data_IF_743261667067
#
_entry.id   IF_743261667067
#
_cell.length_a   1.000
_cell.length_b   1.000
_cell.length_c   1.000
_cell.angle_alpha   90.00
_cell.angle_beta   90.00
_cell.angle_gamma   90.00
#
_symmetry.space_group_name_H-M   'P 1'
#
loop_
_entity.id
_entity.type
_entity.pdbx_description
1 polymer ?
#
# COMPACT_ATOMS: atom_id res chain seq x y z
N UNK A 1 12.96 -3.64 2.31
CA UNK A 1 12.41 -2.29 3.28
C UNK A 1 10.56 -1.84 2.57
N UNK A 2 10.21 -1.87 3.20
CA UNK A 2 8.53 -1.67 2.47
C UNK A 2 8.10 0.14 2.73
N UNK A 3 7.51 0.97 1.89
CA UNK A 3 7.65 1.97 1.65
C UNK A 3 6.21 2.75 1.66
N UNK A 4 5.09 3.19 2.43
CA UNK A 4 4.30 4.06 1.85
C UNK A 4 5.20 5.40 1.78
N UNK A 5 4.14 5.71 0.62
CA UNK A 5 4.79 7.87 0.18
C UNK A 5 3.55 8.33 0.73
N UNK A 6 4.22 8.98 1.09
CA UNK A 6 2.89 10.24 1.39
C UNK A 6 3.25 11.20 0.32
N UNK A 7 2.26 11.77 -0.60
CA UNK A 7 2.55 12.95 -1.61
C UNK A 7 2.18 13.99 -0.61
N UNK A 8 3.23 14.88 0.62
CA UNK A 8 2.93 15.65 1.34
C UNK A 8 3.45 16.94 0.65
N UNK A 9 3.82 17.17 -0.41
CA UNK A 9 4.13 18.19 -1.00
C UNK A 9 3.68 18.68 -2.29
N UNK A 10 3.54 19.39 -3.26
CA UNK A 10 3.59 20.18 -4.40
C UNK A 10 5.01 20.46 -4.80
N UNK A 11 5.05 20.96 -5.98
CA UNK A 11 6.25 22.01 -6.08
C UNK A 11 6.15 23.05 -5.20
N UNK A 12 7.96 23.13 -4.34
CA UNK A 12 8.14 23.77 -3.60
C UNK A 12 9.15 24.51 -3.68
N UNK A 13 8.95 25.98 -3.95
CA UNK A 13 10.46 27.01 -3.99
C UNK A 13 11.82 26.62 -3.15
N UNK A 14 12.87 26.72 -3.47
CA UNK A 14 14.29 26.64 -2.95
C UNK A 14 14.39 27.48 -2.15
N UNK A 15 13.63 28.15 -1.41
CA UNK A 15 13.44 29.58 -0.29
C UNK A 15 13.31 28.57 0.72
N UNK A 16 12.15 28.03 0.83
CA UNK A 16 11.01 27.61 1.49
C UNK A 16 10.99 26.05 1.92
N UNK A 17 11.75 25.20 1.14
CA UNK A 17 11.37 23.80 1.20
C UNK A 17 12.42 23.31 1.76
N UNK A 18 13.58 23.77 2.82
CA UNK A 18 13.95 22.96 3.87
C UNK A 18 13.26 22.87 4.75
N UNK A 19 12.33 23.86 5.31
CA UNK A 19 12.09 24.51 6.68
C UNK A 19 10.40 23.66 6.42
N UNK A 20 9.89 23.71 5.25
CA UNK A 20 8.59 23.04 4.92
C UNK A 20 8.75 21.68 5.60
N UNK A 21 9.34 21.19 4.74
CA UNK A 21 9.69 19.57 4.78
C UNK A 21 10.37 19.11 6.04
N UNK A 22 11.17 19.90 6.72
CA UNK A 22 11.74 19.59 8.25
C UNK A 22 10.26 19.90 9.21
N UNK A 23 9.71 20.50 8.78
CA UNK A 23 8.61 21.02 10.10
C UNK A 23 7.51 20.14 9.82
N UNK A 24 7.08 19.21 8.60
CA UNK A 24 6.16 18.34 8.20
C UNK A 24 7.09 16.70 8.24
N UNK A 25 8.09 16.42 8.16
CA UNK A 25 8.73 15.22 8.80
C UNK A 25 8.32 15.22 10.32
N UNK A 26 8.99 16.13 11.00
CA UNK A 26 8.60 16.37 12.54
C UNK A 26 7.28 16.24 12.69
N UNK A 27 6.17 16.63 12.34
CA UNK A 27 4.68 16.25 12.03
C UNK A 27 4.62 15.39 12.27
N UNK A 28 4.91 14.26 11.08
CA UNK A 28 5.00 13.27 10.84
C UNK A 28 5.17 11.93 12.42
N UNK A 29 6.28 12.48 12.40
CA UNK A 29 7.12 11.58 13.58
C UNK A 29 6.45 11.77 14.42
N UNK A 30 6.01 12.84 14.80
CA UNK A 30 5.39 13.30 16.06
C UNK A 30 3.82 12.50 15.83
N UNK A 31 3.43 12.54 14.62
CA UNK A 31 2.25 11.60 14.63
C UNK A 31 2.37 10.46 14.69
N UNK A 32 3.35 9.59 14.33
CA UNK A 32 3.59 8.41 14.82
C UNK A 32 3.82 7.71 15.51
N UNK A 33 4.70 8.76 16.68
CA UNK A 33 4.39 8.61 17.82
C UNK A 33 3.58 8.43 18.94
N UNK A 34 2.46 9.44 18.80
CA UNK A 34 1.47 9.55 19.26
C UNK A 34 0.36 8.44 18.88
N UNK A 35 0.29 7.58 17.57
CA UNK A 35 -0.47 6.29 17.41
C UNK A 35 -1.06 5.74 18.41
N UNK A 36 -2.30 5.82 19.41
CA UNK A 36 -2.94 4.69 19.80
C UNK A 36 -2.86 3.01 19.62
N UNK A 37 -2.73 2.68 18.38
CA UNK A 37 -3.45 1.82 18.00
C UNK A 37 -2.20 0.91 17.91
N UNK A 38 -3.03 -0.82 18.27
CA UNK A 38 -2.04 -1.34 17.87
C UNK A 38 -1.72 -2.30 16.37
N UNK A 39 -0.76 -2.46 15.98
CA UNK A 39 0.95 -2.87 16.72
C UNK A 39 1.50 -1.48 16.35
N UNK A 40 2.51 -1.37 17.15
CA UNK A 40 3.46 -0.60 17.05
C UNK A 40 4.51 -0.25 16.02
N UNK A 41 3.51 0.32 14.88
CA UNK A 41 4.58 0.16 13.68
C UNK A 41 6.00 1.25 14.01
N UNK A 42 7.09 0.42 13.76
CA UNK A 42 8.53 0.68 13.90
C UNK A 42 7.86 1.64 12.64
N UNK A 43 8.76 2.60 12.00
CA UNK A 43 8.63 3.95 10.86
C UNK A 43 9.39 4.43 10.93
N UNK A 44 10.45 5.01 10.28
CA UNK A 44 11.17 5.81 9.61
C UNK A 44 10.46 6.83 9.13
N UNK A 45 10.56 8.01 8.89
CA UNK A 45 10.44 9.12 7.77
C UNK A 45 11.48 9.78 7.35
N UNK A 46 11.48 9.62 5.82
CA UNK A 46 12.41 10.51 5.22
C UNK A 46 11.78 11.41 4.21
N UNK A 47 12.15 12.56 4.19
CA UNK A 47 11.86 13.20 2.63
C UNK A 47 12.76 12.37 1.76
N UNK A 48 12.13 12.59 0.56
CA UNK A 48 12.54 11.91 -0.97
C UNK A 48 12.19 12.87 -1.86
N UNK A 49 12.85 13.02 -3.02
CA UNK A 49 12.41 13.59 -4.51
C UNK A 49 12.53 12.28 -5.39
N UNK A 50 10.98 12.49 -5.80
CA UNK A 50 10.90 11.34 -6.45
C UNK A 50 10.72 12.40 -8.40
N UNK A 51 11.25 12.67 -9.28
CA UNK A 51 11.24 13.36 -10.05
C UNK A 51 12.25 13.81 -11.12
N UNK A 52 12.18 12.28 -12.20
CA UNK A 52 12.90 13.42 -13.40
C UNK A 52 11.72 14.28 -14.11
N UNK A 53 11.62 15.72 -13.83
CA UNK A 53 11.13 16.59 -14.93
C UNK A 53 9.90 17.22 -13.79
N UNK A 54 9.65 17.27 -12.48
CA UNK A 54 9.46 17.86 -11.14
C UNK A 54 9.57 17.96 -10.28
N UNK A 55 10.29 18.58 -9.49
CA UNK A 55 10.55 18.37 -8.09
C UNK A 55 9.92 18.30 -6.88
N UNK A 56 8.96 17.10 -7.52
CA UNK A 56 7.92 16.39 -6.36
C UNK A 56 8.43 15.65 -5.01
N UNK A 57 8.62 16.55 -4.10
CA UNK A 57 8.81 16.19 -2.65
C UNK A 57 8.15 15.57 -2.01
N UNK A 58 8.58 13.98 -1.66
CA UNK A 58 7.23 13.42 -0.78
C UNK A 58 8.14 12.86 0.57
N UNK A 59 6.85 12.81 1.76
CA UNK A 59 7.64 12.05 2.29
C UNK A 59 7.22 10.49 2.23
N UNK A 60 8.84 9.80 2.36
CA UNK A 60 8.65 8.08 2.19
C UNK A 60 8.77 7.73 4.00
N UNK A 61 7.55 6.83 3.63
CA UNK A 61 7.86 5.97 5.32
C UNK A 61 8.39 4.67 5.27
N UNK A 62 8.89 4.53 5.88
CA UNK A 62 9.50 3.40 5.68
C UNK A 62 9.23 2.25 7.07
N UNK A 63 8.56 1.03 6.64
CA UNK A 63 8.16 0.47 7.96
C UNK A 63 8.92 -1.00 8.02
N UNK A 64 9.85 -1.29 9.62
CA UNK A 64 10.46 -2.36 10.15
C UNK A 64 9.80 -3.76 9.16
N UNK A 65 10.56 -4.88 8.36
CA UNK A 65 10.34 -5.85 7.83
C UNK A 65 9.71 -6.91 8.99
N UNK A 66 9.61 -6.51 9.55
CA UNK A 66 9.29 -7.33 10.83
C UNK A 66 7.56 -7.18 10.94
N UNK A 67 7.30 -5.87 10.55
CA UNK A 67 5.75 -5.40 10.70
C UNK A 67 4.50 -6.17 9.42
N UNK A 68 5.19 -6.78 8.53
CA UNK A 68 4.66 -7.20 6.90
C UNK A 68 5.55 -8.27 6.26
N UNK A 69 5.73 -9.39 7.40
CA UNK A 69 6.31 -10.47 6.86
C UNK A 69 5.15 -11.24 6.33
N UNK A 70 4.17 -11.17 5.03
CA UNK A 70 3.62 -11.94 3.77
C UNK A 70 4.78 -12.45 3.89
N UNK A 71 5.12 -13.63 4.99
CA UNK A 71 6.46 -14.61 4.50
C UNK A 71 6.23 -15.37 2.89
N UNK A 72 6.79 -15.73 2.55
CA UNK A 72 6.98 -16.56 1.23
C UNK A 72 6.42 -18.06 1.91
N UNK A 73 5.19 -18.38 2.55
CA UNK A 73 4.84 -19.38 2.77
C UNK A 73 3.85 -19.66 2.18
N UNK A 74 4.30 -20.04 0.79
CA UNK A 74 3.65 -21.10 -0.13
C UNK A 74 2.84 -21.87 1.35
N UNK A 75 1.29 -22.35 1.66
CA UNK A 75 0.54 -23.75 1.63
C UNK A 75 -0.98 -22.45 2.24
N UNK A 76 -1.88 -22.87 1.24
CA UNK A 76 -3.36 -22.30 1.92
C UNK A 76 -3.84 -21.04 2.62
N UNK A 77 -4.11 -20.35 1.65
CA UNK A 77 -4.88 -18.78 1.56
C UNK A 77 -5.66 -18.97 3.22
N UNK A 78 -6.66 -20.07 4.11
CA UNK A 78 -7.88 -20.36 4.38
C UNK A 78 -7.04 -20.43 5.56
N UNK A 79 -5.92 -20.69 6.09
CA UNK A 79 -5.81 -20.64 7.86
C UNK A 79 -4.99 -19.28 8.08
N UNK A 80 -4.82 -18.49 7.47
CA UNK A 80 -4.24 -17.34 7.86
C UNK A 80 -5.41 -16.20 7.08
N UNK A 81 -6.52 -15.87 6.38
CA UNK A 81 -7.60 -15.19 6.15
C UNK A 81 -7.69 -14.02 6.93
N UNK A 82 -8.00 -14.64 8.22
CA UNK A 82 -8.83 -13.86 9.10
C UNK A 82 -7.40 -13.56 9.84
N UNK A 83 -6.24 -13.42 9.70
CA UNK A 83 -4.88 -13.03 10.68
C UNK A 83 -4.60 -11.60 9.96
N UNK A 84 -4.62 -12.20 7.88
CA UNK A 84 -4.52 -11.06 7.21
C UNK A 84 -5.37 -9.90 6.76
N UNK A 85 -6.49 -10.50 7.16
CA UNK A 85 -7.80 -9.36 7.46
C UNK A 85 -7.46 -8.82 8.50
N UNK A 86 -7.53 -8.85 9.80
CA UNK A 86 -7.12 -8.54 10.83
C UNK A 86 -5.67 -7.32 10.98
N UNK A 87 -4.76 -7.69 9.99
CA UNK A 87 -3.98 -7.51 10.13
C UNK A 87 -4.21 -5.83 8.66
N UNK A 88 -4.94 -6.14 7.86
CA UNK A 88 -5.68 -5.16 7.04
C UNK A 88 -5.96 -4.55 7.49
N UNK A 89 -7.18 -4.10 8.10
CA UNK A 89 -7.80 -3.57 9.04
C UNK A 89 -6.99 -2.80 10.10
N UNK A 90 -5.90 -2.97 11.14
CA UNK A 90 -5.33 -2.31 11.68
C UNK A 90 -4.21 -1.35 10.50
N UNK A 91 -3.70 -2.15 9.79
CA UNK A 91 -2.96 -0.97 8.97
C UNK A 91 -4.05 0.25 8.05
N UNK A 92 -4.93 -0.43 7.46
CA UNK A 92 -6.17 0.59 7.14
C UNK A 92 -5.72 1.87 8.00
N UNK A 93 -6.37 1.23 9.45
CA UNK A 93 -6.51 2.58 10.61
C UNK A 93 -5.61 3.43 10.74
N UNK A 94 -4.27 2.62 10.68
CA UNK A 94 -3.20 3.30 10.71
C UNK A 94 -2.52 4.13 9.71
N UNK A 95 -3.02 3.83 8.36
CA UNK A 95 -2.66 4.71 7.17
C UNK A 95 -3.68 5.86 6.93
N UNK A 96 -4.69 5.47 7.17
CA UNK A 96 -6.08 6.48 7.20
C UNK A 96 -5.44 7.86 7.86
N UNK A 97 -5.23 7.18 9.08
CA UNK A 97 -4.80 8.07 10.37
C UNK A 97 -3.61 9.47 9.84
N UNK A 98 -2.57 8.70 9.36
CA UNK A 98 -1.42 9.10 8.82
C UNK A 98 -1.59 10.25 7.78
N UNK A 99 -2.22 9.65 6.91
CA UNK A 99 -2.43 10.59 5.31
C UNK A 99 -3.28 10.98 5.63
N UNK A 100 -4.30 11.54 6.74
CA UNK A 100 -5.29 12.26 7.24
C UNK A 100 -6.08 12.99 6.15
N UNK A 101 -6.46 12.06 4.87
CA UNK A 101 -7.02 12.66 3.21
C UNK A 101 -5.97 13.05 2.32
N UNK A 102 -4.74 13.22 2.55
CA UNK A 102 -3.51 13.62 1.29
C UNK A 102 -3.56 12.23 0.55
N UNK A 103 -2.95 12.78 -0.46
CA UNK A 103 -2.20 11.71 -1.29
C UNK A 103 -1.62 10.66 -1.34
N UNK A 104 -1.52 9.37 -1.31
CA UNK A 104 -0.47 8.50 -0.73
C UNK A 104 -0.64 7.38 -1.58
N UNK A 105 0.38 6.65 -2.06
CA UNK A 105 0.93 5.46 -2.69
C UNK A 105 1.06 4.55 -1.83
N UNK A 106 0.32 3.19 -1.61
CA UNK A 106 0.56 1.54 -0.58
C UNK A 106 1.46 1.11 -1.17
N UNK A 107 2.17 0.30 0.11
CA UNK A 107 3.19 -0.68 -0.17
C UNK A 107 2.04 -2.31 -1.16
N UNK A 108 3.08 -2.95 -1.98
CA UNK A 108 2.37 -3.71 -2.41
C UNK A 108 1.62 -4.45 -1.65
N UNK A 109 2.48 -4.99 -0.29
CA UNK A 109 1.78 -5.70 0.87
C UNK A 109 0.37 -5.27 1.28
N UNK A 110 0.56 -3.89 1.39
CA UNK A 110 -0.96 -3.82 1.69
C UNK A 110 -1.92 -3.48 0.54
N UNK A 111 -1.30 -3.24 -0.13
CA UNK A 111 -2.71 -3.55 -1.17
C UNK A 111 -2.82 -5.19 -1.89
N UNK A 112 -2.01 -5.97 -1.68
CA UNK A 112 -2.03 -7.52 -1.50
C UNK A 112 -3.10 -7.91 -0.73
N UNK A 113 -3.14 -7.10 0.57
CA UNK A 113 -4.09 -7.40 2.09
C UNK A 113 -5.40 -6.85 1.37
N UNK A 114 -5.95 -5.61 0.89
CA UNK A 114 -6.38 -4.75 0.27
C UNK A 114 -7.36 -6.26 -1.09
N UNK A 115 -6.51 -6.88 -1.58
CA UNK A 115 -7.45 -7.43 -2.40
C UNK A 115 -7.57 -8.89 -2.19
N UNK A 116 -7.23 -9.20 -0.50
CA UNK A 116 -8.05 -10.47 -0.09
C UNK A 116 -9.07 -9.84 0.54
N UNK A 117 -9.23 -9.31 1.48
CA UNK A 117 -10.48 -8.27 1.95
C UNK A 117 -11.46 -8.28 0.79
N UNK A 118 -11.45 -7.82 -0.30
CA UNK A 118 -12.15 -7.16 -0.97
C UNK A 118 -12.67 -9.11 -2.19
N UNK A 119 -11.83 -10.03 -1.84
CA UNK A 119 -12.77 -11.44 -2.39
C UNK A 119 -13.30 -11.97 -1.31
N UNK A 120 -13.00 -11.87 0.23
CA UNK A 120 -13.40 -12.40 1.13
C UNK A 120 -14.88 -12.16 1.38
N UNK A 121 -14.83 -10.80 1.51
CA UNK A 121 -16.50 -10.02 1.52
C UNK A 121 -17.01 -10.65 0.35
N UNK A 122 -16.72 -11.28 -0.67
CA UNK A 122 -17.51 -11.84 -1.68
C UNK A 122 -17.71 -13.42 -1.64
N UNK A 123 -17.48 -13.41 -0.62
CA UNK A 123 -17.02 -14.86 -0.08
C UNK A 123 -16.30 -16.19 -1.17
N UNK A 124 -15.43 -16.11 -1.95
CA UNK A 124 -15.29 -16.39 -3.01
C UNK A 124 -13.57 -17.41 -2.86
N UNK A 125 -13.17 -17.28 -1.77
CA UNK A 125 -11.63 -17.60 -1.25
C UNK A 125 -11.63 -18.58 -0.92
N UNK A 126 -12.20 -19.39 -0.14
CA UNK A 126 -12.33 -20.58 0.71
C UNK A 126 -11.26 -21.78 0.14
N UNK A 127 -10.99 -21.80 -0.83
CA UNK A 127 -9.86 -22.81 -1.64
C UNK A 127 -9.31 -22.27 -2.59
N UNK A 128 -8.96 -20.95 -2.88
CA UNK A 128 -8.20 -20.45 -3.70
C UNK A 128 -6.37 -20.08 -3.29
N UNK A 129 -5.98 -20.52 -4.24
CA UNK A 129 -4.31 -19.84 -4.25
C UNK A 129 -3.94 -18.83 -4.79
N UNK A 130 -3.47 -18.43 -3.84
CA UNK A 130 -2.39 -16.97 -4.73
C UNK A 130 -1.50 -17.37 -5.85
N UNK A 131 -1.83 -17.04 -7.57
CA UNK A 131 -1.18 -17.50 -8.07
C UNK A 131 -0.09 -15.99 -9.07
N UNK A 132 -0.13 -15.19 -8.25
CA UNK A 132 1.02 -14.03 -9.15
C UNK A 132 0.50 -12.39 -8.49
N UNK A 133 1.65 -11.35 -9.00
CA UNK A 133 0.89 -10.21 -9.25
C UNK A 133 1.94 -9.60 -10.52
N UNK A 134 1.05 -9.04 -11.46
CA UNK A 134 1.71 -8.16 -11.98
C UNK A 134 1.63 -6.71 -11.98
N UNK A 135 2.17 -6.19 -12.58
CA UNK A 135 2.18 -4.34 -12.62
C UNK A 135 1.71 -3.83 -14.02
N UNK A 136 0.61 -2.67 -13.91
CA UNK A 136 0.65 -2.51 -15.16
C UNK A 136 0.60 -1.15 -15.17
N UNK A 137 1.94 -1.23 -15.92
CA UNK A 137 3.09 0.20 -16.64
C UNK A 137 1.60 1.35 -16.59
N UNK A 138 0.96 2.66 -16.68
CA UNK A 138 0.69 3.24 -17.11
C UNK A 138 1.19 3.95 -18.31
N UNK A 139 0.84 4.13 -19.88
CA UNK A 139 1.33 4.40 -21.06
C UNK A 139 2.06 6.00 -20.84
N UNK A 140 1.78 6.32 -20.01
CA UNK A 140 2.49 7.93 -19.26
C UNK A 140 3.29 8.08 -18.36
N UNK A 141 4.42 7.71 -18.49
CA UNK A 141 5.43 7.94 -17.29
C UNK A 141 5.71 9.27 -16.67
N UNK A 142 4.73 10.50 -17.06
CA UNK A 142 4.86 11.43 -16.17
C UNK A 142 3.81 11.72 -14.79
N UNK A 143 3.07 10.78 -14.62
CA UNK A 143 2.10 10.08 -13.92
C UNK A 143 2.61 9.73 -12.65
N UNK A 144 3.94 9.68 -11.98
CA UNK A 144 4.01 8.72 -10.91
C UNK A 144 2.88 9.16 -10.17
N UNK A 145 2.99 7.42 -9.79
CA UNK A 145 1.72 6.90 -8.29
C UNK A 145 0.35 6.79 -9.30
N UNK A 146 0.24 6.64 -10.41
CA UNK A 146 -1.08 5.79 -10.99
C UNK A 146 -0.63 4.21 -11.97
N UNK A 147 0.34 3.56 -10.85
CA UNK A 147 1.06 2.41 -11.41
C UNK A 147 -0.58 1.18 -10.90
N UNK A 148 -0.73 0.72 -11.63
CA UNK A 148 -1.63 -0.86 -11.03
C UNK A 148 -1.47 -1.99 -10.73
N UNK A 149 -1.81 -2.56 -9.42
CA UNK A 149 -1.35 -4.15 -9.46
C UNK A 149 -2.39 -4.61 -9.40
N UNK A 150 -2.14 -5.86 -10.56
CA UNK A 150 -3.45 -7.16 -10.59
C UNK A 150 -2.64 -7.87 -9.89
N UNK A 151 -3.70 -8.58 -8.49
CA UNK A 151 -3.67 -9.96 -7.69
C UNK A 151 -4.27 -10.99 -8.16
N UNK A 152 -4.03 -11.90 -8.67
CA UNK A 152 -4.22 -13.10 -9.67
C UNK A 152 -4.61 -14.31 -8.35
N UNK A 153 -5.44 -14.69 -8.03
CA UNK A 153 -5.63 -15.99 -7.22
C UNK A 153 -6.59 -17.40 -7.84
N UNK A 154 -6.42 -18.53 -7.40
CA UNK A 154 -7.15 -19.46 -8.35
C UNK A 154 -7.60 -21.03 -7.98
N UNK A 155 -7.77 -21.75 -8.31
CA UNK A 155 -7.54 -23.43 -8.15
C UNK A 155 -7.55 -23.70 -9.36
N UNK A 156 -8.06 -25.00 -9.28
CA UNK A 156 -8.21 -25.87 -10.93
C UNK A 156 -9.20 -25.45 -11.36
N UNK A 157 -10.24 -24.91 -11.04
CA UNK A 157 -11.83 -24.50 -11.50
C UNK A 157 -11.89 -22.96 -11.94
N UNK A 158 -10.97 -22.11 -11.29
CA UNK A 158 -11.33 -20.81 -11.60
C UNK A 158 -10.08 -19.84 -10.85
N UNK A 159 -10.09 -18.41 -11.73
CA UNK A 159 -9.29 -17.51 -11.69
C UNK A 159 -10.09 -16.43 -11.19
N UNK A 160 -9.48 -15.50 -10.21
CA UNK A 160 -9.93 -14.26 -9.88
C UNK A 160 -8.70 -13.33 -10.39
N UNK A 161 -9.30 -12.42 -10.31
CA UNK A 161 -8.07 -11.06 -10.43
C UNK A 161 -8.55 -10.24 -9.63
N UNK A 162 -7.97 -9.30 -9.01
CA UNK A 162 -8.41 -7.65 -8.83
C UNK A 162 -7.15 -7.27 -9.25
N UNK A 163 -7.63 -5.81 -10.04
CA UNK A 163 -6.59 -4.41 -10.07
C UNK A 163 -7.12 -3.78 -9.12
N UNK A 164 -6.28 -3.47 -8.36
CA UNK A 164 -6.07 -2.30 -7.02
C UNK A 164 -4.57 -0.94 -8.01
N UNK A 165 -5.05 0.02 -7.84
CA UNK A 165 -4.50 1.57 -7.92
C UNK A 165 -3.20 1.38 -6.76
N UNK A 166 -2.29 2.10 -7.37
CA UNK A 166 -1.24 2.40 -6.04
C UNK A 166 -1.76 3.17 -4.80
N UNK A 167 -3.29 4.08 -5.50
CA UNK A 167 -3.70 4.81 -4.71
C UNK A 167 -4.92 3.69 -3.34
N UNK A 168 -4.68 2.32 -3.46
CA UNK A 168 -5.75 1.72 -3.21
C UNK A 168 -6.92 1.43 -3.34
N UNK A 169 -7.22 2.41 -4.23
CA UNK A 169 -8.48 2.45 -5.59
C UNK A 169 -8.78 0.93 -5.69
N UNK A 170 -9.79 0.16 -5.59
CA UNK A 170 -9.92 -1.06 -6.62
C UNK A 170 -10.64 -0.46 -8.05
N UNK A 171 -10.04 -0.64 -8.94
CA UNK A 171 -9.78 -0.46 -10.01
C UNK A 171 -11.18 -1.95 -11.14
N UNK A 172 -11.00 -2.86 -10.76
CA UNK A 172 -11.53 -4.00 -11.25
C UNK A 172 -11.53 -5.12 -10.94
N UNK A 173 -12.41 -6.14 -11.05
CA UNK A 173 -12.51 -7.41 -10.08
C UNK A 173 -12.55 -8.54 -11.46
N UNK A 174 -12.12 -9.72 -11.63
CA UNK A 174 -12.44 -10.48 -12.84
C UNK A 174 -12.37 -11.64 -12.17
N UNK A 175 -13.31 -12.80 -13.08
CA UNK A 175 -13.63 -14.51 -12.57
C UNK A 175 -13.52 -14.91 -13.81
N UNK A 176 -12.77 -16.14 -14.00
CA UNK A 176 -12.33 -16.74 -15.23
C UNK A 176 -12.69 -18.04 -14.82
N UNK A 177 -13.29 -18.99 -15.55
CA UNK A 177 -13.36 -20.47 -15.41
C UNK A 177 -12.37 -20.87 -16.56
N UNK A 178 -11.51 -22.31 -16.09
CA UNK A 178 -10.65 -22.82 -16.49
C UNK A 178 -10.93 -24.02 -17.30
#
# INVERSE_FOLDING_TARGET
MQTLIIIAFGELSDVHWKEEVAAEETRVRKRIASYKGKPPLEAEVAARNIGRGADWLILAISFGAATIAISEVHKKVRESIEEWIRMYRELRAFFSWIVEGRHALYPDEYLFLQAIETLVEQLVLESMEFKGMARIPEANPDRQGREALIFSFGDSRKLLQVAIARSGEVLWQNSVEL
#
